data_IF_728978879985
#
_entry.id   IF_728978879985
#
_cell.length_a   1.000
_cell.length_b   1.000
_cell.length_c   1.000
_cell.angle_alpha   90.00
_cell.angle_beta   90.00
_cell.angle_gamma   90.00
#
_symmetry.space_group_name_H-M   'P 1'
#
loop_
_entity.id
_entity.type
_entity.pdbx_description
1 polymer ?
#
# COMPACT_ATOMS: atom_id res chain seq x y z
N UNK A 1 9.08 -16.46 7.36
CA UNK A 1 9.25 -15.72 6.88
C UNK A 1 8.98 -14.82 8.47
N UNK A 2 10.16 -13.40 8.32
CA UNK A 2 9.98 -12.31 8.89
C UNK A 2 9.63 -10.71 7.86
N UNK A 3 8.25 -10.47 8.10
CA UNK A 3 8.16 -9.22 7.08
C UNK A 3 7.69 -8.24 8.18
N UNK A 4 7.63 -6.65 7.96
CA UNK A 4 6.97 -5.78 8.77
C UNK A 4 6.05 -5.23 7.96
N UNK A 5 4.72 -4.66 8.24
CA UNK A 5 4.18 -4.72 8.03
C UNK A 5 3.82 -3.15 8.73
N UNK A 6 3.55 -1.78 8.03
CA UNK A 6 3.02 -0.55 8.37
C UNK A 6 1.60 -0.03 8.04
N UNK A 7 1.19 0.74 9.56
CA UNK A 7 -0.16 1.12 9.51
C UNK A 7 -0.51 2.25 9.99
N UNK A 8 -1.41 3.60 9.50
CA UNK A 8 -1.81 4.48 10.51
C UNK A 8 -2.73 3.67 11.77
N UNK A 9 -3.52 3.12 11.45
CA UNK A 9 -4.34 2.46 12.35
C UNK A 9 -3.69 1.30 13.32
N UNK A 10 -4.42 1.07 15.03
CA UNK A 10 -4.17 0.15 15.41
C UNK A 10 -4.99 -1.04 14.98
N UNK A 11 -4.07 -2.22 14.47
CA UNK A 11 -4.86 -3.74 13.91
C UNK A 11 -5.25 -4.33 15.03
N UNK A 12 -6.43 -4.73 15.44
CA UNK A 12 -6.34 -5.95 16.97
C UNK A 12 -6.09 -7.32 16.13
N UNK A 13 -6.46 -8.00 14.41
CA UNK A 13 -6.70 -8.76 14.39
C UNK A 13 -6.50 -8.39 12.28
N UNK A 14 -5.70 -9.10 11.71
CA UNK A 14 -5.41 -9.22 10.42
C UNK A 14 -6.68 -10.09 9.86
N UNK A 15 -7.83 -9.83 9.61
CA UNK A 15 -8.98 -10.25 9.13
C UNK A 15 -8.79 -9.93 7.77
N UNK A 16 -9.54 -10.92 6.81
CA UNK A 16 -8.91 -10.30 5.22
C UNK A 16 -9.85 -9.19 4.69
N UNK A 17 -11.10 -8.75 5.29
CA UNK A 17 -11.90 -7.43 5.37
C UNK A 17 -11.54 -6.00 5.08
N UNK A 18 -10.74 -5.88 5.85
CA UNK A 18 -9.89 -4.44 6.10
C UNK A 18 -8.37 -3.89 5.28
N UNK A 19 -8.54 -3.65 4.74
CA UNK A 19 -7.20 -3.49 4.25
C UNK A 19 -6.59 -1.81 4.35
N UNK A 20 -5.85 -1.96 5.90
CA UNK A 20 -5.79 -0.91 6.16
C UNK A 20 -3.91 0.09 6.00
N UNK A 21 -4.17 -0.14 4.79
CA UNK A 21 -2.54 0.59 4.76
C UNK A 21 -2.77 2.08 3.54
N UNK A 22 -1.40 2.42 4.19
CA UNK A 22 -1.53 4.23 3.02
C UNK A 22 -0.70 3.71 1.87
N UNK A 23 -0.97 2.58 1.35
CA UNK A 23 -0.21 2.45 -0.01
C UNK A 23 -1.15 3.17 -1.66
N UNK A 24 -0.52 3.52 -2.30
CA UNK A 24 -1.18 4.11 -3.23
C UNK A 24 -2.47 3.48 -4.06
N UNK A 25 -3.41 3.94 -4.18
CA UNK A 25 -4.85 3.59 -4.38
C UNK A 25 -4.45 2.60 -5.53
N UNK A 26 -3.82 2.84 -6.72
CA UNK A 26 -3.80 2.31 -7.91
C UNK A 26 -3.48 0.61 -7.12
N UNK A 27 -2.29 0.39 -6.15
CA UNK A 27 -2.33 -1.28 -5.91
C UNK A 27 -2.78 -1.68 -4.44
N UNK A 28 -2.80 -0.64 -3.73
CA UNK A 28 -2.98 -0.95 -2.59
C UNK A 28 -4.45 -1.93 -2.15
N UNK A 29 -5.28 -1.98 -3.03
CA UNK A 29 -6.46 -3.06 -3.16
C UNK A 29 -6.02 -4.41 -3.75
N UNK A 30 -4.60 -4.95 -3.67
CA UNK A 30 -4.43 -6.31 -4.38
C UNK A 30 -4.58 -6.87 -3.06
N UNK A 31 -3.43 -6.70 -2.00
CA UNK A 31 -3.57 -7.50 -0.66
C UNK A 31 -2.99 -7.03 0.08
N UNK A 32 -2.40 -7.79 1.32
CA UNK A 32 -1.41 -6.87 2.43
C UNK A 32 -0.40 -6.75 2.01
N UNK A 33 0.47 -5.72 2.43
CA UNK A 33 1.92 -5.06 1.14
C UNK A 33 2.59 -4.61 2.73
N UNK A 34 3.63 -6.00 2.82
CA UNK A 34 4.81 -5.91 3.58
C UNK A 34 6.37 -6.01 3.05
N UNK A 35 7.58 -5.40 3.93
CA UNK A 35 8.69 -5.29 3.20
C UNK A 35 9.46 -5.83 4.46
N UNK A 36 10.96 -6.20 3.85
CA UNK A 36 11.91 -7.06 4.55
C UNK A 36 12.40 -6.23 5.36
N UNK A 37 12.59 -4.94 5.28
CA UNK A 37 13.15 -3.72 5.85
C UNK A 37 12.26 -3.23 6.93
N UNK A 38 12.59 -2.90 8.60
CA UNK A 38 11.57 -2.12 9.10
C UNK A 38 11.43 -0.42 8.61
N UNK A 39 12.65 -0.07 8.12
CA UNK A 39 12.80 2.00 8.12
C UNK A 39 12.19 1.83 6.60
N UNK A 40 11.67 0.58 5.81
CA UNK A 40 10.43 1.20 4.28
C UNK A 40 9.57 0.54 5.10
N UNK A 41 9.04 0.04 5.82
CA UNK A 41 7.91 0.24 6.60
C UNK A 41 6.86 1.47 7.06
N UNK A 42 7.80 2.41 7.38
CA UNK A 42 7.58 3.22 8.36
C UNK A 42 7.03 4.55 7.35
N UNK A 43 7.00 4.90 5.68
CA UNK A 43 6.40 5.92 5.18
C UNK A 43 4.90 4.80 5.29
N UNK A 44 4.23 3.61 5.15
CA UNK A 44 2.89 2.93 5.01
C UNK A 44 2.44 3.32 6.84
N UNK A 45 2.81 3.49 7.37
CA UNK A 45 2.53 3.79 9.31
C UNK A 45 2.28 5.29 9.65
N UNK A 46 2.47 6.52 7.88
CA UNK A 46 2.06 7.83 8.13
C UNK A 46 1.03 7.95 7.73
N UNK A 47 0.05 9.16 7.59
CA UNK A 47 -0.90 9.75 7.20
C UNK A 47 -1.15 10.84 7.29
N UNK A 48 -2.38 11.36 7.18
CA UNK A 48 -3.18 12.48 7.15
C UNK A 48 -4.18 12.41 8.11
N UNK A 49 -5.06 13.22 9.06
CA UNK A 49 -6.60 13.52 9.21
C UNK A 49 -6.80 14.81 9.35
N UNK A 50 -8.23 15.04 8.46
CA UNK A 50 -8.73 15.95 8.58
C UNK A 50 -9.45 16.82 9.52
N UNK A 51 -8.98 17.77 10.37
CA UNK A 51 -9.11 18.38 11.60
C UNK A 51 -10.42 19.46 11.75
N UNK A 52 -11.09 19.54 12.39
CA UNK A 52 -12.28 20.94 12.01
C UNK A 52 -10.95 21.90 13.58
N UNK A 53 -10.74 22.67 13.21
CA UNK A 53 -10.04 24.08 14.10
C UNK A 53 -10.80 25.41 14.17
N UNK A 54 -10.49 25.79 15.10
CA UNK A 54 -10.40 26.99 14.92
C UNK A 54 -9.47 28.32 14.49
N UNK A 55 -9.95 28.91 13.65
CA UNK A 55 -9.27 29.75 12.67
C UNK A 55 -8.25 30.87 13.75
N UNK A 56 -7.02 30.94 14.13
CA UNK A 56 -6.08 32.23 14.39
C UNK A 56 -6.32 33.84 13.73
N UNK A 57 -6.80 33.27 12.21
CA UNK A 57 -6.49 34.83 11.08
C UNK A 57 -7.88 34.71 10.90
N UNK A 58 -8.58 34.18 10.76
CA UNK A 58 -10.02 33.88 9.84
C UNK A 58 -10.85 34.28 10.99
N UNK A 59 -12.22 35.29 11.01
CA UNK A 59 -13.36 35.34 12.30
C UNK A 59 -14.31 35.78 11.10
N UNK A 60 -15.63 35.35 11.68
CA UNK A 60 -16.80 35.94 11.34
C UNK A 60 -17.01 37.39 11.48
N UNK A 61 -17.83 37.82 11.12
CA UNK A 61 -18.48 39.60 11.53
C UNK A 61 -18.75 39.51 12.64
N UNK A 62 -19.11 38.61 13.41
CA UNK A 62 -19.28 38.75 14.28
C UNK A 62 -18.58 38.80 15.76
N UNK A 63 -17.12 38.38 15.22
CA UNK A 63 -15.87 38.65 15.73
C UNK A 63 -15.48 37.33 16.27
N UNK A 64 -15.98 35.96 15.66
CA UNK A 64 -16.06 34.73 16.41
C UNK A 64 -15.07 33.77 15.23
N UNK A 65 -14.19 33.54 15.95
CA UNK A 65 -13.13 32.79 15.02
C UNK A 65 -14.13 31.76 13.59
N UNK A 66 -13.51 31.42 12.47
CA UNK A 66 -14.51 30.46 11.68
C UNK A 66 -13.28 29.38 12.15
N UNK A 67 -14.30 28.46 11.70
CA UNK A 67 -13.70 26.82 12.01
C UNK A 67 -13.40 26.71 10.04
N UNK A 68 -12.02 26.05 10.11
CA UNK A 68 -11.19 25.48 9.33
C UNK A 68 -10.73 24.30 9.23
N UNK A 69 -10.91 23.49 7.64
CA UNK A 69 -10.08 22.06 8.44
C UNK A 69 -8.59 22.47 7.60
N UNK A 70 -8.12 21.76 8.88
CA UNK A 70 -6.47 21.44 8.55
C UNK A 70 -6.04 20.20 8.67
N UNK A 71 -5.25 19.56 7.72
CA UNK A 71 -4.93 18.51 7.53
C UNK A 71 -3.75 18.23 8.83
N UNK A 72 -3.79 17.45 9.49
CA UNK A 72 -2.82 16.92 10.51
C UNK A 72 -2.38 15.71 10.59
N UNK A 73 -0.70 15.20 10.48
CA UNK A 73 -0.14 14.30 10.54
C UNK A 73 -0.52 13.52 11.27
N UNK A 74 -0.47 12.33 11.27
CA UNK A 74 -1.01 11.33 12.02
C UNK A 74 -0.05 10.10 11.51
N UNK A 75 1.05 8.92 13.14
CA UNK A 75 2.00 8.28 12.84
C UNK A 75 1.18 7.27 13.58
N UNK A 76 1.52 6.07 13.07
CA UNK A 76 0.92 5.02 13.21
C UNK A 76 1.93 4.09 13.58
N UNK A 77 1.49 2.88 13.25
CA UNK A 77 2.32 1.26 14.08
C UNK A 77 3.31 0.65 13.35
N UNK A 78 4.23 -0.12 13.24
CA UNK A 78 4.97 -1.08 12.40
C UNK A 78 4.70 -2.17 13.20
N UNK A 79 4.13 -3.62 12.66
CA UNK A 79 3.92 -5.00 13.19
C UNK A 79 5.16 -5.71 12.48
N UNK A 80 5.67 -6.37 13.20
CA UNK A 80 6.84 -7.36 13.07
C UNK A 80 6.11 -8.82 12.89
N UNK A 81 6.27 -9.28 11.78
CA UNK A 81 5.08 -10.66 11.02
C UNK A 81 6.02 -11.72 11.05
N UNK A 82 5.95 -12.90 12.11
CA UNK A 82 6.43 -14.06 11.64
C UNK A 82 5.00 -14.51 10.52
N UNK A 83 5.54 -15.21 9.77
CA UNK A 83 4.68 -15.77 9.08
C UNK A 83 5.10 -17.43 8.41
N UNK A 84 4.54 -18.49 8.09
CA UNK A 84 4.63 -19.66 7.71
C UNK A 84 5.12 -19.28 6.09
N UNK A 85 6.41 -19.83 5.38
CA UNK A 85 6.86 -19.61 4.28
C UNK A 85 5.53 -19.69 3.05
N UNK A 86 5.14 -18.86 2.56
CA UNK A 86 3.85 -18.96 1.63
C UNK A 86 4.36 -19.12 0.46
N UNK A 87 3.46 -19.41 -0.52
CA UNK A 87 3.70 -19.86 -1.87
C UNK A 87 4.07 -18.61 -3.02
N UNK A 88 5.07 -17.84 -3.04
CA UNK A 88 4.98 -16.55 -3.39
C UNK A 88 5.11 -16.67 -5.21
N UNK A 89 4.85 -16.00 -6.02
CA UNK A 89 5.36 -15.50 -7.23
C UNK A 89 6.15 -14.41 -7.17
N UNK A 90 7.26 -14.83 -7.61
CA UNK A 90 8.90 -13.50 -7.35
C UNK A 90 8.90 -12.86 -8.54
N UNK A 91 8.79 -11.68 -8.27
CA UNK A 91 9.21 -10.95 -9.75
C UNK A 91 10.63 -9.91 -9.45
N UNK A 92 11.45 -10.81 -9.81
CA UNK A 92 13.13 -10.61 -10.05
C UNK A 92 13.39 -10.04 -11.21
N UNK A 93 15.00 -9.38 -11.05
CA UNK A 93 15.16 -9.39 -12.46
C UNK A 93 16.69 -8.57 -12.47
N UNK A 94 17.67 -9.20 -13.00
CA UNK A 94 18.73 -8.34 -12.91
C UNK A 94 18.87 -7.27 -13.85
N UNK A 95 18.10 -7.47 -15.08
CA UNK A 95 18.46 -6.60 -16.13
C UNK A 95 17.37 -5.25 -16.17
N UNK A 96 15.95 -5.57 -15.80
CA UNK A 96 14.78 -4.66 -16.05
C UNK A 96 14.36 -4.47 -14.36
N UNK A 97 13.46 -3.04 -14.00
CA UNK A 97 12.93 -2.90 -12.88
C UNK A 97 11.77 -3.93 -12.06
N UNK A 98 12.19 -4.40 -11.07
CA UNK A 98 11.41 -5.79 -10.66
C UNK A 98 9.68 -5.04 -10.96
N UNK A 99 9.75 -4.19 -10.48
CA UNK A 99 8.42 -3.20 -10.10
C UNK A 99 7.50 -3.26 -11.28
N UNK A 100 8.66 -3.10 -12.52
CA UNK A 100 8.12 -3.00 -13.76
C UNK A 100 7.72 -4.52 -14.46
N UNK A 101 8.26 -5.51 -13.80
CA UNK A 101 7.93 -6.46 -14.01
C UNK A 101 6.30 -7.20 -14.07
N UNK A 102 6.09 -6.33 -12.23
CA UNK A 102 5.13 -6.62 -11.59
C UNK A 102 4.01 -6.03 -12.42
N UNK A 103 4.19 -4.62 -12.66
CA UNK A 103 3.08 -3.94 -13.54
C UNK A 103 2.82 -4.27 -14.88
N UNK A 104 3.67 -4.89 -15.75
CA UNK A 104 3.32 -5.14 -16.60
C UNK A 104 1.88 -6.66 -16.92
N UNK A 105 2.59 -7.54 -15.53
CA UNK A 105 1.78 -8.81 -15.72
C UNK A 105 0.53 -8.34 -15.03
N UNK A 106 0.50 -6.49 -14.17
CA UNK A 106 -0.88 -6.54 -13.41
C UNK A 106 -1.66 -5.35 -14.94
N UNK A 107 -0.73 -4.78 -15.86
CA UNK A 107 -1.61 -4.29 -16.80
C UNK A 107 -2.08 -4.67 -17.74
N UNK A 108 -2.57 -6.11 -18.24
CA UNK A 108 -3.27 -7.41 -18.60
C UNK A 108 -4.66 -7.19 -18.17
N UNK A 109 -4.68 -6.95 -17.08
CA UNK A 109 -6.44 -6.57 -16.30
C UNK A 109 -6.40 -5.34 -16.12
N UNK A 110 -5.97 -4.28 -16.92
CA UNK A 110 -6.49 -2.71 -16.84
C UNK A 110 -6.69 -1.98 -17.77
N UNK A 111 -7.87 -1.65 -18.03
CA UNK A 111 -8.77 -0.52 -18.56
C UNK A 111 -8.20 1.00 -18.25
N UNK A 112 -7.73 1.35 -19.49
CA UNK A 112 -7.15 2.90 -18.87
C UNK A 112 -7.82 3.80 -20.35
N UNK A 113 -8.13 5.13 -19.93
CA UNK A 113 -8.60 5.46 -21.16
C UNK A 113 -7.36 7.22 -21.01
N UNK A 114 -7.07 7.99 -21.99
CA UNK A 114 -6.77 8.93 -22.43
C UNK A 114 -7.29 9.52 -23.69
N UNK A 115 -7.43 10.75 -24.03
CA UNK A 115 -7.40 11.31 -25.77
C UNK A 115 -6.40 11.03 -26.03
N UNK A 116 -6.47 10.06 -27.42
CA UNK A 116 -5.70 10.44 -28.70
C UNK A 116 -5.12 9.42 -29.19
N UNK A 117 -4.25 8.22 -27.95
CA UNK A 117 -3.80 6.89 -28.16
C UNK A 117 -4.43 5.99 -28.15
N UNK A 118 -4.02 4.59 -28.56
CA UNK A 118 -4.55 3.31 -28.39
C UNK A 118 -3.32 2.66 -27.71
N UNK A 119 -3.64 1.44 -27.06
CA UNK A 119 -2.92 1.03 -26.13
C UNK A 119 -1.79 1.66 -24.91
N UNK A 120 -2.69 2.10 -24.07
CA UNK A 120 -1.98 2.79 -22.50
C UNK A 120 -1.56 1.31 -21.80
N UNK A 121 -0.46 2.11 -21.37
CA UNK A 121 0.60 0.97 -20.22
C UNK A 121 0.34 2.28 -18.63
N UNK A 122 0.54 1.76 -17.65
CA UNK A 122 0.94 2.32 -16.24
C UNK A 122 2.08 3.65 -16.42
N UNK A 123 2.97 3.33 -17.15
CA UNK A 123 3.63 4.42 -18.04
C UNK A 123 2.89 5.99 -18.34
N UNK A 124 1.83 5.77 -18.81
CA UNK A 124 1.54 6.60 -20.01
C UNK A 124 0.43 7.74 -19.29
N UNK A 125 0.83 7.16 -17.57
CA UNK A 125 0.10 8.00 -16.94
C UNK A 125 -1.59 9.06 -16.97
N UNK A 126 -2.43 7.41 -17.60
CA UNK A 126 -3.52 7.33 -18.07
C UNK A 126 -4.60 6.88 -16.52
N UNK A 127 -5.46 7.62 -17.01
CA UNK A 127 -6.82 7.56 -15.91
C UNK A 127 -6.92 5.96 -16.26
N UNK A 128 -7.30 5.08 -14.92
CA UNK A 128 -7.26 3.80 -14.66
C UNK A 128 -8.33 3.45 -14.51
N UNK A 129 -9.95 3.06 -15.37
CA UNK A 129 -10.90 2.97 -14.90
C UNK A 129 -11.54 1.89 -13.95
N UNK A 130 -11.43 0.82 -14.58
CA UNK A 130 -11.53 -0.67 -13.76
C UNK A 130 -10.36 -0.64 -12.69
N UNK A 131 -10.26 0.09 -11.96
CA UNK A 131 -9.05 -0.05 -10.78
C UNK A 131 -9.14 -1.81 -9.79
N UNK A 132 -10.26 -1.44 -9.10
CA UNK A 132 -10.93 -2.65 -8.10
C UNK A 132 -10.76 -3.94 -9.19
N UNK A 133 -11.83 -3.85 -10.18
CA UNK A 133 -11.71 -4.80 -11.20
C UNK A 133 -10.33 -5.80 -11.56
N UNK A 134 -9.46 -4.99 -11.77
CA UNK A 134 -8.33 -5.34 -12.28
C UNK A 134 -7.23 -5.72 -11.21
N UNK A 135 -7.24 -5.04 -10.53
CA UNK A 135 -6.46 -5.95 -9.00
C UNK A 135 -7.04 -7.02 -8.44
N UNK A 136 -8.43 -7.38 -8.36
CA UNK A 136 -8.97 -8.97 -8.06
C UNK A 136 -9.11 -9.52 -9.18
N UNK A 137 -9.15 -9.35 -10.74
CA UNK A 137 -8.93 -9.98 -11.67
C UNK A 137 -7.01 -10.57 -11.02
N UNK A 138 -6.08 -10.06 -11.58
CA UNK A 138 -5.09 -10.08 -11.01
C UNK A 138 -4.40 -11.20 -10.41
N UNK A 139 -5.32 -10.88 -8.72
CA UNK A 139 -5.05 -11.70 -7.64
C UNK A 139 -5.93 -13.12 -7.55
N UNK A 140 -6.85 -12.81 -8.22
CA UNK A 140 -7.55 -14.23 -8.88
C UNK A 140 -6.55 -15.05 -9.47
N UNK A 141 -6.19 -14.53 -10.72
CA UNK A 141 -5.13 -15.43 -11.77
C UNK A 141 -4.13 -15.62 -10.97
N UNK A 142 -3.38 -14.61 -9.57
CA UNK A 142 -2.22 -15.67 -9.23
C UNK A 142 -2.68 -16.51 -7.81
N UNK A 143 -3.91 -16.65 -7.96
CA UNK A 143 -4.38 -17.70 -6.35
C UNK A 143 -5.16 -19.09 -7.42
N UNK A 144 -4.93 -18.87 -8.89
CA UNK A 144 -5.59 -20.11 -9.57
C UNK A 144 -4.15 -20.29 -10.30
N UNK A 145 -3.05 -20.24 -10.38
CA UNK A 145 -1.65 -20.83 -10.32
C UNK A 145 -1.27 -21.29 -8.75
N UNK A 146 -1.73 -20.93 -7.96
CA UNK A 146 -1.90 -21.56 -6.50
C UNK A 146 -0.57 -20.85 -5.79
N UNK A 147 -0.71 -19.54 -6.55
CA UNK A 147 -0.01 -18.35 -5.22
C UNK A 147 -0.55 -17.57 -4.09
N UNK A 148 -0.31 -17.86 -3.16
CA UNK A 148 -0.61 -17.05 -1.66
C UNK A 148 -0.58 -15.70 -2.17
N UNK A 149 0.18 -14.76 -2.99
CA UNK A 149 0.92 -13.46 -3.09
C UNK A 149 1.90 -13.44 -3.88
N UNK A 150 2.40 -12.23 -4.21
CA UNK A 150 3.86 -11.99 -4.90
C UNK A 150 4.85 -11.15 -3.99
N UNK A 151 6.31 -11.27 -4.19
CA UNK A 151 7.14 -10.30 -3.55
C UNK A 151 8.15 -9.75 -4.94
N UNK A 152 7.96 -8.62 -5.05
CA UNK A 152 8.79 -7.59 -5.47
C UNK A 152 9.86 -7.58 -4.89
N UNK A 153 11.33 -8.35 -5.72
CA UNK A 153 12.74 -8.46 -5.31
C UNK A 153 13.34 -7.00 -5.42
N UNK A 154 14.10 -6.62 -4.27
CA UNK A 154 15.08 -5.37 -5.03
C UNK A 154 14.02 -4.13 -5.26
N UNK A 155 12.55 -4.08 -4.82
CA UNK A 155 12.22 -2.74 -5.30
C UNK A 155 12.40 -1.90 -4.63
N UNK A 156 12.47 -0.41 -5.20
CA UNK A 156 12.93 0.47 -5.54
C UNK A 156 11.73 1.34 -5.12
N UNK A 157 11.90 1.94 -3.73
CA UNK A 157 11.16 2.77 -2.92
C UNK A 157 11.84 4.15 -2.77
N UNK A 158 10.88 5.11 -3.27
CA UNK A 158 11.51 6.52 -1.83
C UNK A 158 12.53 6.83 -0.89
N UNK A 159 12.36 5.33 -0.12
CA UNK A 159 13.05 5.59 1.14
C UNK A 159 13.86 4.63 0.79
N UNK A 160 14.18 3.39 -0.25
CA UNK A 160 15.82 2.91 -0.34
C UNK A 160 15.57 1.79 -1.11
N UNK A 161 15.71 0.50 -1.18
CA UNK A 161 16.00 -1.04 -2.00
C UNK A 161 15.12 -1.66 -0.73
N UNK A 162 14.26 -2.18 -1.31
CA UNK A 162 13.52 -3.50 -0.44
C UNK A 162 12.63 -4.56 -0.89
N UNK A 163 12.90 -5.83 -0.31
CA UNK A 163 11.68 -6.81 -0.85
C UNK A 163 10.45 -6.47 -0.39
N UNK A 164 9.61 -5.84 -1.81
CA UNK A 164 8.09 -5.98 -1.33
C UNK A 164 7.24 -6.94 -1.35
N UNK A 165 6.55 -7.33 -0.09
CA UNK A 165 5.45 -8.62 -0.16
C UNK A 165 4.17 -8.06 -0.33
N UNK A 166 3.64 -8.74 -1.52
CA UNK A 166 1.81 -8.57 -0.85
C UNK A 166 1.02 -9.20 -0.64
N UNK A 167 0.83 -9.62 0.06
CA UNK A 167 0.17 -11.25 0.42
C UNK A 167 -1.73 -10.77 0.11
N UNK A 168 -2.46 -11.89 -0.50
CA UNK A 168 -3.49 -12.27 -0.61
C UNK A 168 -4.66 -12.62 0.51
N UNK A 169 -3.96 -13.16 1.49
CA UNK A 169 -4.47 -13.15 2.92
C UNK A 169 -3.31 -13.07 4.01
N UNK A 170 -3.11 -12.72 5.17
CA UNK A 170 -2.46 -13.32 6.10
C UNK A 170 -3.32 -13.37 7.25
N UNK A 171 -3.30 -15.25 7.36
CA UNK A 171 -4.27 -16.17 7.91
C UNK A 171 -3.31 -16.55 9.55
N UNK A 172 -3.85 -15.70 10.35
CA UNK A 172 -3.55 -15.14 11.71
C UNK A 172 -2.04 -15.07 11.99
N UNK A 173 -1.32 -14.22 11.44
CA UNK A 173 0.32 -13.92 11.35
C UNK A 173 0.42 -13.91 13.50
N UNK A 174 1.69 -14.36 13.45
CA UNK A 174 2.05 -14.40 14.76
C UNK A 174 2.93 -12.69 14.76
N UNK A 175 2.16 -12.14 15.10
CA UNK A 175 2.76 -10.85 15.72
C UNK A 175 3.63 -10.74 16.86
N UNK A 176 4.95 -11.06 16.24
CA UNK A 176 6.37 -10.91 17.57
C UNK A 176 6.38 -9.64 18.05
N UNK A 177 5.96 -8.33 17.74
CA UNK A 177 6.18 -7.41 18.32
C UNK A 177 5.22 -6.42 17.82
N UNK A 178 5.14 -4.74 17.83
CA UNK A 178 4.03 -3.53 18.03
C UNK A 178 4.96 -2.82 17.94
N UNK A 179 5.63 -1.75 17.44
CA UNK A 179 6.38 -0.63 17.03
C UNK A 179 5.88 0.54 17.17
N UNK A 180 5.57 1.80 17.66
CA UNK A 180 5.35 2.93 17.21
C UNK A 180 6.37 4.14 16.74
N UNK A 181 5.33 4.11 15.33
CA UNK A 181 6.57 4.91 14.35
C UNK A 181 7.37 5.95 15.33
N UNK A 182 7.05 7.08 16.01
CA UNK A 182 7.73 7.83 17.16
C UNK A 182 9.15 7.39 17.48
N UNK A 183 9.10 5.73 17.83
CA UNK A 183 10.22 5.04 18.36
C UNK A 183 11.16 4.65 17.52
N UNK A 184 10.82 4.99 15.90
CA UNK A 184 11.94 4.80 14.83
C UNK A 184 12.88 5.72 14.69
#
# INVERSE_FOLDING_TARGET
>A
MIAYFGTVNKVEDFTSEEKVQNVNNVIGTIGFWLTSDIHSAKPYAIGTETVDQKSETEFWEDGAPKVIQVERQVTGFIYKLFMDEPNLKIYDSNTWDSFELFMNDRDKYCEYFHAGKRNFTWKDEATLLNMKEANEKFRNSLIHQGYEGFVIQNCKQENGVTDLYCLFSINSPLISDVIPVETL
#
